data_IF_633709373166
#
_entry.id   IF_633709373166
#
_cell.length_a   1.000
_cell.length_b   1.000
_cell.length_c   1.000
_cell.angle_alpha   90.00
_cell.angle_beta   90.00
_cell.angle_gamma   90.00
#
_symmetry.space_group_name_H-M   'P 1'
#
loop_
_entity.id
_entity.type
_entity.pdbx_description
1 polymer ?
#
# COMPACT_ATOMS: atom_id res chain seq x y z
N UNK A 1 -4.24 8.13 -7.93
CA UNK A 1 -2.59 8.72 -8.00
C UNK A 1 -2.56 9.88 -9.11
N UNK A 2 -3.34 10.58 -9.76
CA UNK A 2 -2.74 11.38 -10.27
C UNK A 2 -2.04 12.66 -9.60
N UNK A 3 -3.62 13.23 -8.83
CA UNK A 3 -3.53 14.29 -7.97
C UNK A 3 -2.57 13.85 -6.53
N UNK A 4 -2.38 12.31 -6.44
CA UNK A 4 -1.12 12.50 -5.64
C UNK A 4 0.04 12.23 -5.60
N UNK A 5 0.75 12.49 -7.04
CA UNK A 5 1.68 12.88 -7.85
C UNK A 5 1.86 14.08 -7.75
N UNK A 6 0.67 14.87 -8.21
CA UNK A 6 0.30 16.45 -8.07
C UNK A 6 0.85 16.90 -6.69
N UNK A 7 0.23 16.71 -5.32
CA UNK A 7 0.03 16.76 -4.24
C UNK A 7 1.55 16.50 -3.42
N UNK A 8 2.49 15.53 -3.63
CA UNK A 8 3.70 15.08 -3.64
C UNK A 8 4.67 16.23 -3.98
N UNK A 9 4.60 16.47 -5.58
CA UNK A 9 5.48 17.12 -6.20
C UNK A 9 5.14 18.75 -5.36
N UNK A 10 4.05 19.19 -5.34
CA UNK A 10 4.08 20.75 -4.73
C UNK A 10 4.22 20.87 -3.60
N UNK A 11 4.19 19.79 -2.35
CA UNK A 11 4.31 19.55 -0.88
C UNK A 11 5.47 18.73 -0.70
N UNK A 12 6.53 18.92 -1.37
CA UNK A 12 8.14 17.31 -1.97
C UNK A 12 8.26 17.93 -0.27
N UNK A 13 8.51 19.24 0.58
CA UNK A 13 8.96 19.48 1.75
C UNK A 13 8.65 18.72 3.03
N UNK A 14 7.50 18.34 2.97
CA UNK A 14 6.03 17.52 3.96
C UNK A 14 6.37 16.29 3.95
N UNK A 15 6.06 15.69 2.47
CA UNK A 15 6.16 14.16 2.15
C UNK A 15 7.21 13.66 2.10
N UNK A 16 8.12 14.68 1.31
CA UNK A 16 9.65 13.33 1.34
C UNK A 16 9.73 12.66 -0.25
N UNK A 17 11.48 12.29 -0.33
CA UNK A 17 11.15 11.34 -1.56
C UNK A 17 11.34 9.95 -1.79
N UNK A 18 10.26 9.33 -0.18
CA UNK A 18 10.00 7.99 -0.61
C UNK A 18 8.21 7.85 -1.13
N UNK A 19 7.35 9.17 -0.47
CA UNK A 19 6.26 9.02 -1.17
C UNK A 19 6.18 9.54 -2.44
N UNK A 20 6.92 10.26 -2.63
CA UNK A 20 7.31 10.64 -3.85
C UNK A 20 7.36 9.76 -5.02
N UNK A 21 8.21 8.82 -4.61
CA UNK A 21 8.69 7.08 -5.39
C UNK A 21 7.48 6.54 -5.56
N UNK A 22 6.80 6.39 -4.39
CA UNK A 22 5.09 5.64 -4.46
C UNK A 22 4.23 6.57 -5.28
N UNK A 23 4.32 7.47 -5.46
CA UNK A 23 3.12 7.80 -5.74
C UNK A 23 3.86 7.94 -7.60
N UNK A 24 4.71 8.16 -7.98
CA UNK A 24 5.21 7.99 -9.08
C UNK A 24 4.95 6.20 -9.37
N UNK A 25 5.25 5.09 -9.05
CA UNK A 25 5.34 3.66 -8.92
C UNK A 25 3.81 3.47 -9.26
N UNK A 26 2.88 4.16 -8.36
CA UNK A 26 1.42 4.00 -8.43
C UNK A 26 0.81 4.30 -9.38
N UNK A 27 1.29 5.64 -9.84
CA UNK A 27 0.47 5.98 -11.30
C UNK A 27 0.95 5.09 -12.14
N UNK A 28 2.34 4.59 -12.68
CA UNK A 28 2.52 3.61 -13.69
C UNK A 28 2.08 2.38 -13.62
N UNK A 29 2.05 1.95 -12.08
CA UNK A 29 1.10 0.28 -11.72
C UNK A 29 -0.85 0.87 -12.16
N UNK A 30 -1.19 1.75 -12.31
CA UNK A 30 -2.38 2.28 -12.89
C UNK A 30 -2.50 2.64 -14.40
N UNK A 31 -1.59 2.94 -14.85
CA UNK A 31 -1.66 3.49 -16.26
C UNK A 31 -1.47 1.99 -16.96
N UNK A 32 -0.60 0.92 -16.75
CA UNK A 32 -0.06 -0.37 -16.99
C UNK A 32 -1.63 -1.17 -17.46
N UNK A 33 -2.03 -1.33 -15.41
CA UNK A 33 -3.24 -1.90 -14.88
C UNK A 33 -4.33 -1.90 -15.53
N UNK A 34 -4.68 -0.69 -16.39
CA UNK A 34 -6.07 -0.46 -17.23
C UNK A 34 -5.82 -1.12 -18.30
N UNK A 35 -4.79 -1.85 -19.04
CA UNK A 35 -4.94 -2.90 -20.11
C UNK A 35 -5.92 -3.98 -19.86
N UNK A 36 -6.35 -4.55 -20.64
CA UNK A 36 -7.73 -5.42 -20.40
C UNK A 36 -7.29 -6.73 -20.42
N UNK A 37 -5.85 -7.01 -20.63
CA UNK A 37 -5.10 -8.16 -19.79
C UNK A 37 -4.79 -8.27 -18.52
N UNK A 38 -4.21 -6.99 -18.15
CA UNK A 38 -3.92 -6.72 -16.41
C UNK A 38 -5.23 -6.34 -15.54
N UNK A 39 -6.41 -6.08 -16.23
CA UNK A 39 -7.30 -6.11 -15.40
C UNK A 39 -8.09 -6.53 -14.25
N UNK A 40 -7.66 -7.82 -14.77
CA UNK A 40 -8.44 -9.22 -13.64
C UNK A 40 -7.71 -9.27 -12.89
N UNK A 41 -6.52 -8.63 -12.68
CA UNK A 41 -5.47 -8.42 -11.56
C UNK A 41 -5.40 -7.63 -10.40
N UNK A 42 -6.55 -6.50 -10.95
CA UNK A 42 -6.53 -5.39 -10.34
C UNK A 42 -7.44 -5.26 -9.04
N UNK A 43 -8.02 -6.02 -9.45
CA UNK A 43 -8.79 -6.51 -7.24
C UNK A 43 -7.96 -6.94 -6.32
N UNK A 44 -6.63 -7.68 -6.72
CA UNK A 44 -5.40 -8.27 -5.87
C UNK A 44 -4.87 -7.02 -5.19
N UNK A 45 -4.24 -6.44 -6.58
CA UNK A 45 -3.05 -4.94 -6.16
C UNK A 45 -4.16 -3.83 -4.94
N UNK A 46 -6.05 -4.10 -5.09
CA UNK A 46 -6.80 -3.38 -4.47
C UNK A 46 -6.66 -4.11 -2.60
N UNK A 47 -6.63 -5.19 -2.37
CA UNK A 47 -6.23 -6.20 -1.42
C UNK A 47 -4.90 -5.88 -0.67
N UNK A 48 -3.90 -5.55 -2.11
CA UNK A 48 -2.64 -5.12 -1.07
C UNK A 48 -2.70 -3.85 -0.32
N UNK A 49 -3.61 -2.70 -0.83
CA UNK A 49 -3.30 -1.78 0.05
C UNK A 49 -4.38 -1.77 1.41
N UNK A 50 -4.98 -2.86 1.68
CA UNK A 50 -6.02 -2.74 3.13
C UNK A 50 -4.79 -3.58 4.14
N UNK A 51 -3.49 -3.14 4.29
CA UNK A 51 -2.58 -2.97 5.34
C UNK A 51 -2.66 -1.41 5.64
N UNK A 52 -3.05 -0.53 4.34
CA UNK A 52 -2.70 0.83 4.87
C UNK A 52 -3.20 1.47 5.84
N UNK A 53 -4.78 0.50 5.99
CA UNK A 53 -5.88 1.06 7.11
C UNK A 53 -4.77 1.39 8.44
N UNK A 54 -4.26 -0.26 9.13
CA UNK A 54 -3.40 -0.29 10.25
C UNK A 54 -2.43 0.43 10.19
N UNK A 55 -1.71 1.16 9.05
CA UNK A 55 -0.53 2.05 8.60
C UNK A 55 -1.11 3.54 8.82
N UNK A 56 -2.06 4.13 8.40
CA UNK A 56 -2.83 5.41 9.24
C UNK A 56 -3.33 5.79 10.47
N UNK A 57 -3.60 4.19 11.25
CA UNK A 57 -3.95 4.29 12.36
C UNK A 57 -2.40 4.37 13.66
N UNK A 58 -1.32 3.86 12.81
CA UNK A 58 -0.06 4.11 13.15
C UNK A 58 0.62 5.69 13.22
N UNK A 59 0.34 6.15 11.37
CA UNK A 59 0.94 7.41 11.71
C UNK A 59 -0.05 8.54 12.59
N UNK A 60 -1.44 8.47 12.95
CA UNK A 60 -2.28 8.79 13.75
C UNK A 60 -2.18 8.70 15.05
N UNK A 61 -1.39 7.75 15.79
CA UNK A 61 -1.13 7.38 17.09
C UNK A 61 0.18 7.82 16.95
N UNK A 62 1.47 8.05 16.19
CA UNK A 62 2.39 9.04 16.11
C UNK A 62 2.05 10.69 16.01
N UNK A 63 1.08 11.17 15.64
CA UNK A 63 1.01 12.44 15.31
C UNK A 63 0.20 12.76 16.61
N UNK A 64 -0.64 12.28 17.76
CA UNK A 64 -1.18 12.83 18.64
C UNK A 64 -0.42 12.31 20.00
N UNK A 65 1.10 11.52 20.11
CA UNK A 65 1.87 11.76 21.29
C UNK A 65 1.22 9.76 21.79
N UNK A 66 0.95 9.40 20.72
CA UNK A 66 0.39 8.12 21.82
C UNK A 66 1.64 7.18 21.20
N UNK A 67 2.58 7.53 20.41
CA UNK A 67 3.84 6.48 20.14
C UNK A 67 4.20 5.75 21.41
N UNK A 68 4.49 3.86 20.94
CA UNK A 68 4.89 3.08 22.18
C UNK A 68 4.13 2.75 22.88
N UNK A 69 2.54 2.88 22.91
CA UNK A 69 1.26 2.08 23.28
C UNK A 69 1.40 1.01 23.64
N UNK A 70 0.61 0.61 24.45
CA UNK A 70 0.22 -0.70 23.93
C UNK A 70 -0.79 -0.96 22.58
N UNK A 71 -1.87 0.13 22.65
CA UNK A 71 -2.38 0.25 21.34
C UNK A 71 -1.72 -0.15 20.42
N UNK A 72 -1.05 0.97 20.05
CA UNK A 72 0.32 1.15 18.91
C UNK A 72 0.55 -0.77 18.39
N UNK A 73 1.24 -1.38 19.30
CA UNK A 73 1.77 -2.68 19.59
C UNK A 73 1.05 -3.98 18.89
N UNK A 74 -0.71 -3.42 19.08
CA UNK A 74 -1.49 -4.62 18.79
C UNK A 74 -1.98 -3.90 17.39
N UNK A 75 -1.66 -2.92 16.41
CA UNK A 75 -2.35 -2.43 15.61
C UNK A 75 -1.05 -2.49 14.74
N UNK A 76 0.23 -2.21 15.04
CA UNK A 76 1.22 -2.90 14.18
C UNK A 76 1.53 -4.25 14.16
N UNK A 77 0.93 -5.31 15.43
CA UNK A 77 0.74 -6.64 14.95
C UNK A 77 -0.18 -7.22 13.79
N UNK A 78 -1.05 -6.51 13.65
CA UNK A 78 -1.93 -6.90 12.69
C UNK A 78 -1.85 -6.29 11.56
N UNK A 79 -1.16 -5.00 11.30
CA UNK A 79 -0.24 -4.40 10.52
C UNK A 79 0.51 -5.38 9.70
N UNK A 80 1.21 -6.01 10.36
CA UNK A 80 2.57 -6.81 10.20
C UNK A 80 1.80 -8.44 9.44
N UNK A 81 0.88 -8.81 10.12
CA UNK A 81 0.41 -9.95 9.87
C UNK A 81 -1.02 -9.81 8.78
N UNK A 82 -1.65 -8.80 8.24
CA UNK A 82 -1.93 -8.88 6.91
C UNK A 82 -1.18 -8.39 5.84
N UNK A 83 -0.16 -7.65 6.28
CA UNK A 83 1.16 -7.06 5.23
C UNK A 83 1.77 -8.78 4.94
N UNK A 84 1.71 -9.67 5.53
CA UNK A 84 2.61 -11.37 5.27
C UNK A 84 0.91 -11.51 4.50
N UNK A 85 -0.05 -11.91 4.68
CA UNK A 85 -1.02 -12.93 4.22
C UNK A 85 -0.91 -11.87 2.85
N UNK A 86 -1.22 -10.77 2.55
CA UNK A 86 -2.10 -10.23 1.35
C UNK A 86 -0.15 -9.82 0.60
N UNK A 87 0.53 -9.61 0.78
CA UNK A 87 1.80 -10.27 -0.04
C UNK A 87 2.48 -11.24 -0.08
N UNK A 88 2.66 -11.92 0.72
CA UNK A 88 3.37 -13.03 0.83
C UNK A 88 2.63 -14.46 0.35
N UNK A 89 1.44 -14.39 0.72
CA UNK A 89 0.62 -15.82 0.49
C UNK A 89 -0.61 -15.24 -0.66
N UNK A 90 -0.75 -14.43 -0.71
CA UNK A 90 -2.11 -13.93 -1.78
C UNK A 90 -1.04 -13.86 -2.99
N UNK A 91 0.08 -12.75 -3.08
CA UNK A 91 1.10 -12.71 -3.95
C UNK A 91 1.46 -13.82 -4.57
N UNK A 92 1.99 -14.94 -4.01
CA UNK A 92 2.45 -16.18 -4.45
C UNK A 92 1.38 -17.16 -5.07
N UNK A 93 -0.02 -16.83 -4.75
CA UNK A 93 -1.49 -17.93 -4.99
C UNK A 93 -1.34 -17.24 -6.30
N UNK A 94 -1.47 -16.00 -6.59
CA UNK A 94 -1.92 -15.28 -8.17
C UNK A 94 -0.89 -15.78 -9.08
N UNK A 95 0.76 -15.66 -8.95
CA UNK A 95 1.64 -16.01 -9.43
C UNK A 95 1.25 -17.61 -9.50
N UNK A 96 1.49 -18.37 -9.15
CA UNK A 96 1.01 -19.87 -9.24
C UNK A 96 -0.16 -20.27 -10.45
N UNK A 97 -1.35 -19.52 -9.41
CA UNK A 97 -2.53 -19.32 -10.55
C UNK A 97 -2.50 -19.21 -12.30
N UNK A 98 -1.19 -18.06 -12.44
CA UNK A 98 -1.18 -17.47 -13.67
C UNK A 98 -0.16 -18.71 -14.61
N UNK A 99 0.62 -19.22 -13.65
CA UNK A 99 1.67 -20.53 -14.43
C UNK A 99 0.99 -21.69 -14.76
N UNK A 100 -0.41 -21.53 -14.33
CA UNK A 100 -0.70 -23.34 -14.24
C UNK A 100 -1.83 -22.55 -15.31
N UNK A 101 -2.59 -21.66 -15.40
CA UNK A 101 -3.74 -21.62 -16.42
C UNK A 101 -2.96 -20.80 -17.89
#
# INVERSE_FOLDING_TARGET
>A
FPLDLHLCLSHYSWFGPGSLLHAVSALLVFLFGMKPFLMAFVPYVLIWEASTIFLNINYWLDKTGNSGTTLQAINETFLLALFFLTRCVEGVFIAAKMYCE
#
